data_IF_691677614055
#
_entry.id   IF_691677614055
#
_cell.length_a   1.000
_cell.length_b   1.000
_cell.length_c   1.000
_cell.angle_alpha   90.00
_cell.angle_beta   90.00
_cell.angle_gamma   90.00
#
_symmetry.space_group_name_H-M   'P 1'
#
loop_
_entity.id
_entity.type
_entity.pdbx_description
1 polymer ?
#
# COMPACT_ATOMS: atom_id res chain seq x y z
N UNK A 1 -5.18 -24.30 -13.40
CA UNK A 1 -4.33 -23.98 -12.42
C UNK A 1 -4.62 -22.60 -12.00
N UNK A 2 -4.60 -21.58 -12.66
CA UNK A 2 -4.30 -20.36 -12.76
C UNK A 2 -5.87 -19.37 -11.74
N UNK A 3 -6.85 -20.16 -12.05
CA UNK A 3 -8.04 -19.56 -11.39
C UNK A 3 -7.88 -19.72 -9.70
N UNK A 4 -7.20 -20.86 -9.25
CA UNK A 4 -7.61 -21.01 -7.74
C UNK A 4 -6.61 -20.02 -6.92
N UNK A 5 -5.56 -19.89 -7.89
CA UNK A 5 -4.42 -18.84 -7.69
C UNK A 5 -4.63 -17.43 -7.51
N UNK A 6 -5.68 -17.13 -8.48
CA UNK A 6 -5.83 -15.62 -8.87
C UNK A 6 -7.38 -15.60 -7.55
N UNK A 7 -8.23 -16.10 -7.30
CA UNK A 7 -9.30 -16.57 -6.17
C UNK A 7 -8.35 -16.08 -4.76
N UNK A 8 -7.58 -17.16 -4.38
CA UNK A 8 -6.81 -17.10 -3.14
C UNK A 8 -5.93 -15.41 -2.93
N UNK A 9 -4.76 -14.89 -4.24
CA UNK A 9 -4.63 -14.12 -4.11
C UNK A 9 -5.83 -12.57 -3.88
N UNK A 10 -7.12 -12.83 -4.44
CA UNK A 10 -8.22 -11.81 -4.08
C UNK A 10 -8.47 -11.70 -3.13
N UNK A 11 -8.55 -12.68 -2.15
CA UNK A 11 -9.24 -12.97 -0.94
C UNK A 11 -7.52 -12.15 -0.12
N UNK A 12 -7.05 -12.47 -0.11
CA UNK A 12 -5.93 -11.85 0.35
C UNK A 12 -5.64 -10.42 0.10
N UNK A 13 -6.11 -9.80 -0.39
CA UNK A 13 -6.10 -8.74 -1.04
C UNK A 13 -7.20 -7.65 -0.11
N UNK A 14 -8.21 -8.52 -0.21
CA UNK A 14 -9.44 -8.32 0.55
C UNK A 14 -8.79 -7.76 2.19
N UNK A 15 -8.25 -8.93 2.62
CA UNK A 15 -8.07 -8.64 4.29
C UNK A 15 -7.20 -7.21 4.96
N UNK A 16 -6.46 -6.16 3.69
CA UNK A 16 -6.52 -4.94 4.57
C UNK A 16 -5.12 -4.32 3.54
N UNK A 17 -4.44 -5.35 2.85
CA UNK A 17 -3.37 -5.23 1.88
C UNK A 17 -2.75 -3.79 1.17
N UNK A 18 -4.28 -2.98 1.13
CA UNK A 18 -4.45 -1.90 0.57
C UNK A 18 -5.00 -1.65 -1.38
N UNK A 19 -5.66 -1.62 -1.80
CA UNK A 19 -6.36 -1.60 -3.19
C UNK A 19 -5.34 -1.50 -3.70
N UNK A 20 -3.98 -1.45 -4.05
CA UNK A 20 -2.95 -1.49 -5.02
C UNK A 20 -2.58 -2.80 -5.01
N UNK A 21 -2.47 -3.47 -3.74
CA UNK A 21 -2.26 -5.12 -4.03
C UNK A 21 -2.55 -6.03 -5.03
N UNK A 22 -4.54 -5.49 -4.89
CA UNK A 22 -5.60 -6.73 -5.69
C UNK A 22 -5.23 -5.99 -7.19
N UNK A 23 -4.62 -4.57 -7.20
CA UNK A 23 -4.30 -4.16 -8.65
C UNK A 23 -2.96 -4.49 -9.25
N UNK A 24 -2.15 -4.73 -8.66
CA UNK A 24 -1.28 -5.48 -9.18
C UNK A 24 -1.55 -7.09 -9.66
N UNK A 25 -1.85 -7.77 -8.84
CA UNK A 25 -1.99 -9.20 -8.82
C UNK A 25 -3.03 -9.65 -10.29
N UNK A 26 -4.08 -8.44 -10.07
CA UNK A 26 -5.15 -8.28 -11.65
C UNK A 26 -4.35 -7.58 -12.80
N UNK A 27 -3.47 -7.21 -13.23
CA UNK A 27 -2.56 -6.93 -13.94
C UNK A 27 -1.73 -7.65 -14.64
N UNK A 28 -0.81 -8.44 -13.85
CA UNK A 28 -0.13 -9.46 -13.77
C UNK A 28 -0.16 -11.20 -13.99
N UNK A 29 -1.80 -11.32 -13.17
CA UNK A 29 -2.47 -12.18 -13.45
C UNK A 29 -3.73 -12.72 -14.77
N UNK A 30 -4.31 -11.36 -14.98
CA UNK A 30 -5.36 -11.20 -15.66
C UNK A 30 -5.00 -10.56 -16.63
N UNK A 31 -3.99 -9.45 -16.39
CA UNK A 31 -3.77 -8.77 -18.01
C UNK A 31 -2.41 -8.73 -18.28
N UNK A 32 -2.21 -10.23 -18.21
CA UNK A 32 -0.46 -10.79 -18.68
C UNK A 32 0.74 -9.55 -18.85
N UNK A 33 0.61 -8.47 -18.24
CA UNK A 33 1.27 -7.24 -17.94
C UNK A 33 2.78 -7.29 -17.10
N UNK A 34 3.83 -6.78 -17.56
CA UNK A 34 5.35 -6.86 -17.20
C UNK A 34 5.08 -6.26 -16.13
N UNK A 35 5.87 -6.96 -15.01
CA UNK A 35 5.78 -6.25 -13.28
C UNK A 35 6.14 -4.83 -13.15
N UNK A 36 6.90 -4.41 -13.93
CA UNK A 36 7.52 -3.03 -13.63
C UNK A 36 5.92 -1.80 -14.12
N UNK A 37 5.74 -2.59 -15.47
CA UNK A 37 4.48 -1.17 -15.91
C UNK A 37 3.25 -1.74 -14.97
N UNK A 38 3.14 -3.04 -14.36
CA UNK A 38 2.32 -3.09 -13.23
C UNK A 38 2.10 -2.31 -11.95
N UNK A 39 3.55 -2.28 -11.43
CA UNK A 39 3.86 -1.04 -10.58
C UNK A 39 3.31 0.16 -10.29
N UNK A 40 4.15 0.55 -12.02
CA UNK A 40 3.87 2.13 -12.56
C UNK A 40 2.80 2.06 -12.30
N UNK A 41 1.73 1.70 -13.00
CA UNK A 41 -0.13 1.73 -13.26
C UNK A 41 -0.44 1.77 -11.86
N UNK A 42 0.05 1.10 -10.86
CA UNK A 42 -0.24 0.69 -9.54
C UNK A 42 -0.26 2.19 -9.10
N UNK A 43 1.26 3.10 -9.18
CA UNK A 43 1.58 3.62 -8.37
C UNK A 43 0.43 5.42 -8.80
N UNK A 44 0.03 5.35 -10.07
CA UNK A 44 -0.52 6.42 -10.72
C UNK A 44 -1.74 6.16 -10.49
N UNK A 45 -2.29 4.96 -10.14
CA UNK A 45 -3.73 4.35 -9.50
C UNK A 45 -4.58 5.22 -8.13
N UNK A 46 -2.71 5.38 -7.43
CA UNK A 46 -2.62 6.34 -5.86
C UNK A 46 -2.71 7.79 -6.30
N UNK A 47 -3.07 8.36 -7.36
CA UNK A 47 -2.98 9.58 -7.64
C UNK A 47 -4.32 10.05 -7.22
N UNK A 48 -5.77 9.43 -7.66
CA UNK A 48 -6.53 9.85 -7.63
C UNK A 48 -7.04 9.85 -6.07
N UNK A 49 -7.25 8.57 -5.40
CA UNK A 49 -6.54 8.65 -4.29
C UNK A 49 -6.28 9.77 -3.01
N UNK A 50 -4.95 10.08 -3.49
CA UNK A 50 -4.32 11.20 -2.97
C UNK A 50 -4.84 12.33 -2.54
N UNK A 51 -5.24 12.76 -3.98
CA UNK A 51 -5.69 14.01 -4.32
C UNK A 51 -7.22 13.91 -3.28
N UNK A 52 -8.08 13.11 -4.13
CA UNK A 52 -9.29 12.85 -2.94
C UNK A 52 -9.17 12.90 -1.26
N UNK A 53 -8.21 12.35 -0.65
CA UNK A 53 -7.50 12.20 0.70
C UNK A 53 -7.56 13.70 1.02
N UNK A 54 -6.71 14.24 0.24
CA UNK A 54 -5.66 15.46 0.33
C UNK A 54 -7.64 16.52 0.61
N UNK A 55 -8.08 16.52 -0.24
CA UNK A 55 -9.16 17.52 -0.21
C UNK A 55 -10.26 17.04 1.06
N UNK A 56 -10.39 15.64 1.09
CA UNK A 56 -11.06 15.17 3.01
C UNK A 56 -10.53 15.79 3.82
N UNK A 57 -8.70 15.75 3.73
CA UNK A 57 -8.29 16.26 5.11
C UNK A 57 -8.25 17.67 5.35
N UNK A 58 -8.14 18.50 3.94
CA UNK A 58 -8.20 19.83 4.29
C UNK A 58 -9.13 20.44 4.29
N UNK A 59 -10.39 19.81 4.27
CA UNK A 59 -11.85 20.23 4.78
C UNK A 59 -11.94 19.79 6.32
N UNK A 60 -11.37 19.25 6.70
CA UNK A 60 -11.66 18.37 8.13
C UNK A 60 -10.24 19.25 9.48
N UNK A 61 -9.66 20.41 8.21
CA UNK A 61 -8.62 21.27 9.16
C UNK A 61 -7.61 20.40 9.84
N UNK A 62 -7.58 19.21 9.07
CA UNK A 62 -6.43 18.15 9.91
C UNK A 62 -5.13 18.29 9.27
N UNK A 63 -4.77 19.44 8.28
CA UNK A 63 -3.75 19.48 8.01
C UNK A 63 -3.25 20.58 8.31
N UNK A 64 -2.11 20.54 9.40
CA UNK A 64 -1.10 21.40 9.55
C UNK A 64 0.02 21.91 8.45
N UNK A 65 -0.06 22.64 7.84
CA UNK A 65 0.96 23.28 6.72
C UNK A 65 2.39 23.25 6.88
N UNK A 66 2.26 23.54 8.57
CA UNK A 66 3.69 23.70 8.68
C UNK A 66 4.91 22.56 8.76
N UNK A 67 3.86 21.57 9.26
CA UNK A 67 4.22 20.58 8.92
C UNK A 67 4.82 19.71 7.40
N UNK A 68 3.62 19.39 6.88
CA UNK A 68 3.57 19.74 5.24
C UNK A 68 4.88 20.10 4.85
N UNK A 69 5.17 21.02 4.90
CA UNK A 69 6.19 21.85 4.60
C UNK A 69 7.76 21.45 5.34
N UNK A 70 7.66 20.76 6.51
CA UNK A 70 9.00 20.50 6.91
C UNK A 70 9.26 18.96 6.20
N UNK A 71 7.96 18.41 6.00
CA UNK A 71 8.02 16.83 5.64
C UNK A 71 8.45 16.68 3.79
N UNK A 72 7.72 17.90 3.13
CA UNK A 72 7.75 17.94 1.89
C UNK A 72 9.09 17.71 1.21
N UNK A 73 10.16 18.78 1.94
CA UNK A 73 11.91 17.92 0.98
C UNK A 73 12.21 16.50 1.67
N UNK A 74 11.94 16.13 2.55
CA UNK A 74 11.41 14.59 3.39
C UNK A 74 11.31 13.53 1.93
N UNK A 75 10.22 13.91 1.78
CA UNK A 75 9.93 13.19 0.51
C UNK A 75 10.11 13.12 -0.78
N UNK A 76 10.18 14.77 -1.08
CA UNK A 76 11.33 14.93 -2.69
C UNK A 76 12.15 14.02 -2.86
N UNK A 77 13.23 14.19 -1.14
CA UNK A 77 14.45 13.42 -1.51
C UNK A 77 14.08 12.00 -1.90
N UNK A 78 13.00 11.12 -0.88
CA UNK A 78 12.86 10.28 -1.01
C UNK A 78 12.17 9.55 -2.23
N UNK A 79 11.55 10.69 -3.10
CA UNK A 79 11.61 10.22 -4.53
C UNK A 79 12.45 10.09 -5.45
N UNK A 80 13.14 11.47 -5.41
CA UNK A 80 14.16 10.96 -6.07
C UNK A 80 15.12 9.82 -5.82
N UNK A 81 15.35 9.69 -4.54
CA UNK A 81 16.70 8.22 -3.93
C UNK A 81 15.84 7.44 -4.78
N UNK A 82 14.35 7.03 -4.53
CA UNK A 82 14.01 5.95 -4.96
C UNK A 82 13.92 5.29 -6.02
N UNK A 83 13.29 6.33 -7.13
CA UNK A 83 13.25 6.15 -8.67
C UNK A 83 14.90 6.07 -8.96
N UNK A 84 16.07 6.73 -8.33
CA UNK A 84 17.34 6.66 -9.07
C UNK A 84 17.58 4.99 -8.61
N UNK A 85 17.51 4.54 -7.32
CA UNK A 85 18.06 3.26 -7.19
C UNK A 85 16.76 2.21 -8.14
N UNK A 86 15.46 2.48 -8.05
CA UNK A 86 14.62 1.38 -8.99
C UNK A 86 15.28 1.26 -10.69
N UNK A 87 15.84 2.20 -10.98
CA UNK A 87 16.37 2.41 -12.29
C UNK A 87 17.74 1.85 -12.53
N UNK A 88 18.42 1.92 -11.61
CA UNK A 88 19.35 0.73 -11.86
C UNK A 88 19.55 -0.61 -11.10
N UNK A 89 18.02 -1.08 -10.89
CA UNK A 89 17.60 -2.59 -10.21
C UNK A 89 17.46 -3.63 -11.75
N UNK A 90 18.13 -4.25 -12.26
CA UNK A 90 17.56 -5.24 -13.30
C UNK A 90 15.76 -6.07 -12.40
N UNK A 91 15.12 -5.71 -13.99
CA UNK A 91 13.48 -6.29 -14.00
C UNK A 91 13.58 -7.55 -13.03
N UNK A 92 14.50 -8.40 -13.14
CA UNK A 92 14.61 -9.90 -12.70
C UNK A 92 15.47 -9.90 -11.51
N UNK A 93 15.85 -9.07 -10.60
CA UNK A 93 16.14 -8.48 -9.17
C UNK A 93 15.30 -8.09 -8.99
N UNK A 94 14.24 -7.22 -9.16
CA UNK A 94 12.88 -6.52 -8.73
C UNK A 94 12.33 -7.57 -8.45
N UNK A 95 11.95 -8.33 -9.49
CA UNK A 95 10.86 -9.36 -9.65
C UNK A 95 10.98 -10.40 -8.42
N UNK A 96 12.54 -11.01 -8.23
CA UNK A 96 13.15 -11.90 -7.57
C UNK A 96 12.41 -11.48 -5.43
N UNK A 97 12.69 -9.95 -5.71
CA UNK A 97 12.93 -9.42 -4.25
C UNK A 97 11.30 -9.35 -4.07
N UNK A 98 10.46 -8.71 -4.80
CA UNK A 98 9.17 -8.53 -4.60
C UNK A 98 8.48 -9.64 -4.14
N UNK A 99 8.78 -11.11 -5.10
CA UNK A 99 8.29 -12.34 -4.47
C UNK A 99 8.72 -12.58 -3.57
N UNK A 100 9.85 -12.79 -3.24
CA UNK A 100 10.50 -13.30 -1.34
C UNK A 100 9.81 -12.15 -0.70
N UNK A 101 9.49 -10.55 -0.84
CA UNK A 101 8.80 -10.09 0.18
C UNK A 101 7.31 -10.77 0.32
N UNK A 102 6.78 -10.87 -0.49
CA UNK A 102 5.42 -11.65 -0.68
C UNK A 102 5.40 -12.81 0.30
N UNK A 103 6.54 -13.75 0.00
CA UNK A 103 6.84 -14.89 0.35
C UNK A 103 6.83 -14.74 2.19
N UNK A 104 7.37 -13.36 2.35
CA UNK A 104 7.76 -13.11 4.02
C UNK A 104 6.95 -13.07 4.97
N UNK A 105 6.33 -11.82 4.02
CA UNK A 105 5.12 -11.40 4.70
C UNK A 105 3.83 -12.35 4.73
N UNK A 106 3.61 -13.36 3.75
CA UNK A 106 2.73 -14.46 3.71
C UNK A 106 2.98 -15.51 5.35
N UNK A 107 4.27 -15.32 4.97
CA UNK A 107 4.97 -16.39 5.88
C UNK A 107 4.73 -15.48 7.57
N UNK A 108 5.13 -14.52 7.55
CA UNK A 108 5.11 -13.64 8.87
C UNK A 108 3.31 -13.26 9.24
N UNK A 109 2.52 -13.25 8.52
CA UNK A 109 1.20 -13.28 8.47
C UNK A 109 0.85 -14.62 9.35
N UNK A 110 0.77 -15.77 8.44
CA UNK A 110 0.33 -16.83 9.32
C UNK A 110 1.12 -17.66 10.35
N UNK A 111 2.39 -16.77 10.63
CA UNK A 111 2.65 -16.94 11.68
C UNK A 111 2.75 -16.33 12.80
N UNK A 112 1.87 -14.63 12.66
CA UNK A 112 1.65 -13.84 13.30
C UNK A 112 0.01 -14.42 13.75
N UNK A 113 -0.09 -15.32 14.70
CA UNK A 113 -0.87 -15.33 16.06
C UNK A 113 -1.39 -14.43 16.79
N UNK A 114 -2.45 -14.12 16.25
CA UNK A 114 -3.54 -12.74 17.06
C UNK A 114 -2.75 -12.46 18.29
N UNK A 115 -2.34 -11.75 18.59
CA UNK A 115 -1.85 -10.73 20.15
C UNK A 115 -2.12 -9.40 20.18
N UNK A 116 -3.31 -9.00 20.47
CA UNK A 116 -3.85 -7.90 20.51
C UNK A 116 -3.91 -6.53 19.64
N UNK A 117 -4.96 -5.69 19.74
CA UNK A 117 -5.24 -5.14 21.49
C UNK A 117 -6.67 -4.05 20.76
N UNK A 118 -7.52 -4.50 21.29
CA UNK A 118 -8.32 -3.49 22.16
C UNK A 118 -8.11 -2.01 22.36
N UNK A 119 -8.76 -1.35 21.40
CA UNK A 119 -8.53 0.44 21.66
C UNK A 119 -9.93 0.79 21.52
N UNK A 120 -11.61 0.26 21.30
CA UNK A 120 -12.58 1.45 21.23
C UNK A 120 -13.30 1.17 22.85
N UNK A 121 -12.89 1.25 23.99
CA UNK A 121 -13.65 1.20 25.48
C UNK A 121 -13.50 2.59 26.00
N UNK A 122 -13.17 3.64 25.60
CA UNK A 122 -12.61 4.64 26.73
C UNK A 122 -13.06 5.88 25.79
N UNK A 123 -14.26 6.49 25.39
CA UNK A 123 -14.79 7.43 25.12
C UNK A 123 -16.36 7.90 25.40
N UNK A 124 -17.39 7.30 25.62
CA UNK A 124 -18.72 7.17 25.95
C UNK A 124 -18.89 6.93 27.73
N UNK A 125 -18.55 7.89 28.43
CA UNK A 125 -19.12 8.27 29.47
C UNK A 125 -18.70 9.74 30.40
N UNK A 126 -18.99 10.58 30.14
CA UNK A 126 -18.76 11.76 30.20
C UNK A 126 -19.99 12.68 28.99
N UNK A 127 -20.99 12.83 29.38
CA UNK A 127 -21.60 13.78 30.41
C UNK A 127 -23.34 13.46 30.18
N UNK A 128 -24.02 12.68 30.99
CA UNK A 128 -25.42 13.14 31.28
C UNK A 128 -25.40 14.55 31.62
N UNK A 129 -26.79 15.43 30.77
CA UNK A 129 -27.09 16.76 31.35
C UNK A 129 -27.28 17.03 33.15
#
# INVERSE_FOLDING_TARGET
MNIIIGLLSGIAASMGFGGGFVLIIYLTVFADTNQVTAQGVNLLFFLPVALVSLIIHQKNHLISWKTLLKLLPGGILGILLGTFIAAHIDVEFLQKLFGGLLIFVGCKELFHKNTDSKGEKKESKTDTP
#
